data_IF_979595651236
#
_entry.id   IF_979595651236
#
_cell.length_a   1.000
_cell.length_b   1.000
_cell.length_c   1.000
_cell.angle_alpha   90.00
_cell.angle_beta   90.00
_cell.angle_gamma   90.00
#
_symmetry.space_group_name_H-M   'P 1'
#
loop_
_entity.id
_entity.type
_entity.pdbx_description
1 polymer ?
#
# COMPACT_ATOMS: atom_id res chain seq x y z
N UNK A 1 -23.36 2.27 -4.97
CA UNK A 1 -22.93 2.14 -3.69
C UNK A 1 -23.39 2.21 -2.43
N UNK A 2 -23.62 1.21 -2.20
CA UNK A 2 -24.86 1.51 -0.52
C UNK A 2 -23.55 1.63 0.57
N UNK A 3 -24.34 2.27 1.77
CA UNK A 3 -23.03 2.80 2.52
C UNK A 3 -23.21 1.40 3.22
N UNK A 4 -23.23 0.52 3.14
CA UNK A 4 -23.19 -1.07 3.47
C UNK A 4 -21.79 -1.38 2.97
N UNK A 5 -21.90 -0.94 1.74
CA UNK A 5 -20.92 -1.61 1.03
C UNK A 5 -19.07 -0.72 1.36
N UNK A 6 -19.30 0.33 1.29
CA UNK A 6 -18.33 1.66 2.60
C UNK A 6 -17.77 0.72 3.51
N UNK A 7 -18.72 0.86 4.40
CA UNK A 7 -18.66 0.00 5.40
C UNK A 7 -17.50 -0.89 5.76
N UNK A 8 -18.39 -2.19 4.87
CA UNK A 8 -17.52 -3.30 4.70
C UNK A 8 -16.37 -3.51 4.09
N UNK A 9 -15.97 -2.28 3.43
CA UNK A 9 -14.36 -2.34 2.59
C UNK A 9 -13.43 -1.54 3.50
N UNK A 10 -13.81 -0.19 4.11
CA UNK A 10 -12.79 0.43 4.96
C UNK A 10 -12.54 -0.08 6.16
N UNK A 11 -13.76 -0.63 6.98
CA UNK A 11 -14.07 -1.29 8.31
C UNK A 11 -13.15 -2.18 8.68
N UNK A 12 -12.86 -3.22 7.42
CA UNK A 12 -11.29 -3.82 8.27
C UNK A 12 -9.88 -3.20 8.09
N UNK A 13 -10.05 -2.50 6.86
CA UNK A 13 -8.98 -1.18 7.03
C UNK A 13 -8.57 -0.39 8.27
N UNK A 14 -9.39 0.17 9.00
CA UNK A 14 -9.55 0.94 10.10
C UNK A 14 -9.03 -0.22 11.28
N UNK A 15 -9.68 -1.61 11.71
CA UNK A 15 -9.24 -2.43 12.37
C UNK A 15 -7.63 -2.97 12.43
N UNK A 16 -7.22 -3.43 10.54
CA UNK A 16 -5.63 -3.40 10.83
C UNK A 16 -5.01 -2.20 11.27
N UNK A 17 -5.11 -0.87 10.76
CA UNK A 17 -4.69 0.07 10.72
C UNK A 17 -4.33 -0.20 12.99
N UNK A 18 -5.46 0.32 13.28
CA UNK A 18 -5.47 0.27 14.91
C UNK A 18 -4.58 -0.80 15.55
N UNK A 19 -4.95 -2.12 15.18
CA UNK A 19 -4.34 -3.30 15.21
C UNK A 19 -2.59 -2.99 15.15
N UNK A 20 -2.23 -2.81 14.15
CA UNK A 20 -0.52 -2.79 13.49
C UNK A 20 -0.42 -1.80 14.66
N UNK A 21 -0.80 -0.41 14.64
CA UNK A 21 -0.48 0.35 15.49
C UNK A 21 -0.08 0.03 16.75
N UNK A 22 -1.11 -0.89 17.44
CA UNK A 22 -1.42 -0.76 18.86
C UNK A 22 -0.52 -2.38 19.13
N UNK A 23 -0.32 -3.21 18.01
CA UNK A 23 0.72 -4.54 18.34
C UNK A 23 1.93 -3.70 18.67
N UNK A 24 2.87 -2.91 17.41
CA UNK A 24 3.79 -2.50 17.20
C UNK A 24 4.19 -1.52 18.12
N UNK A 25 3.25 -0.36 18.60
CA UNK A 25 3.07 0.39 19.86
C UNK A 25 3.48 -0.85 21.08
N UNK A 26 2.78 -0.75 21.11
CA UNK A 26 2.84 -1.61 22.93
C UNK A 26 3.71 -3.33 22.48
N UNK A 27 4.03 -3.76 21.84
CA UNK A 27 4.86 -4.73 21.31
C UNK A 27 6.22 -4.47 21.78
N UNK A 28 7.22 -4.02 20.41
CA UNK A 28 8.09 -3.46 20.29
C UNK A 28 8.45 -2.47 20.87
N UNK A 29 7.66 -1.45 20.87
CA UNK A 29 7.41 -0.04 21.65
C UNK A 29 8.20 0.05 23.21
N UNK A 30 7.60 -1.23 23.91
CA UNK A 30 8.26 -1.43 25.15
C UNK A 30 9.36 -1.86 25.21
N UNK A 31 10.58 -2.12 24.31
CA UNK A 31 11.16 -2.71 23.94
C UNK A 31 12.24 -1.75 23.64
N UNK A 32 11.94 -1.01 22.38
CA UNK A 32 12.45 0.11 21.85
C UNK A 32 11.86 1.53 22.13
N UNK A 33 12.11 2.13 23.02
CA UNK A 33 12.27 3.27 23.48
C UNK A 33 11.64 4.46 22.59
N UNK A 34 13.06 4.73 21.98
CA UNK A 34 13.35 5.64 21.34
C UNK A 34 14.43 5.28 20.36
N UNK A 35 14.05 5.97 19.31
CA UNK A 35 15.01 5.66 17.98
C UNK A 35 15.45 7.29 17.22
N UNK A 36 16.60 7.83 17.22
CA UNK A 36 16.86 9.22 17.03
C UNK A 36 16.22 9.97 17.80
N UNK A 37 15.72 9.72 19.15
CA UNK A 37 15.23 10.58 19.82
C UNK A 37 13.77 10.59 19.77
N UNK A 38 13.24 10.08 18.90
CA UNK A 38 11.78 10.34 18.77
C UNK A 38 11.02 9.18 19.14
N UNK A 39 9.94 8.68 19.76
CA UNK A 39 8.85 7.40 20.17
C UNK A 39 9.24 6.61 18.86
N UNK A 40 9.56 4.79 18.95
CA UNK A 40 9.63 4.04 18.17
C UNK A 40 8.52 4.17 17.06
N UNK A 41 7.27 4.00 17.88
CA UNK A 41 5.49 4.65 17.13
C UNK A 41 5.69 5.62 15.93
N UNK A 42 6.32 6.77 16.70
CA UNK A 42 6.21 7.47 15.90
C UNK A 42 7.28 7.65 14.41
N UNK A 43 8.40 7.11 14.61
CA UNK A 43 9.07 6.53 13.35
C UNK A 43 8.63 5.93 12.75
N UNK A 44 7.72 4.88 12.98
CA UNK A 44 7.46 3.44 12.22
C UNK A 44 6.03 4.15 11.27
N UNK A 45 5.10 5.10 12.05
CA UNK A 45 4.10 5.26 11.78
C UNK A 45 3.56 6.02 10.10
N UNK A 46 4.71 6.94 9.82
CA UNK A 46 4.54 7.09 8.07
C UNK A 46 5.00 6.05 7.23
N UNK A 47 5.91 5.08 7.89
CA UNK A 47 6.71 4.27 6.92
C UNK A 47 4.92 2.80 6.58
N UNK A 48 4.75 2.41 7.83
CA UNK A 48 3.33 2.00 7.83
C UNK A 48 2.17 2.32 7.28
N UNK A 49 2.06 3.74 7.06
CA UNK A 49 0.97 4.09 6.34
C UNK A 49 1.01 4.62 4.73
N UNK A 50 2.60 4.61 4.47
CA UNK A 50 3.07 4.20 3.18
C UNK A 50 2.93 3.00 2.36
N UNK A 51 3.00 1.81 3.42
CA UNK A 51 3.33 0.32 3.16
C UNK A 51 2.02 -0.47 2.69
N UNK A 52 1.02 0.88 3.77
CA UNK A 52 -0.78 0.28 3.30
C UNK A 52 -1.05 0.87 1.93
N UNK A 53 -0.66 2.07 1.34
CA UNK A 53 -0.67 2.57 0.04
C UNK A 53 -0.53 1.65 -0.75
N UNK A 54 0.62 1.07 -0.78
CA UNK A 54 1.54 0.14 -1.73
C UNK A 54 0.89 -0.86 -1.89
N UNK A 55 0.70 -1.84 -0.26
CA UNK A 55 0.01 -3.05 -1.08
C UNK A 55 -1.16 -3.04 -1.43
N UNK A 56 -2.20 -1.72 -0.81
CA UNK A 56 -3.78 -1.36 -1.24
C UNK A 56 -3.82 -1.51 -2.73
N UNK A 57 -2.90 -0.51 -3.76
CA UNK A 57 -3.01 -0.21 -5.06
C UNK A 57 -2.43 -1.41 -5.53
N UNK A 58 -1.05 -2.35 -5.40
CA UNK A 58 -0.87 -3.29 -5.85
C UNK A 58 -1.74 -4.68 -5.84
N UNK A 59 -2.08 -4.86 -4.89
CA UNK A 59 -3.48 -6.13 -4.70
C UNK A 59 -4.61 -5.79 -5.09
N UNK A 60 -5.32 -4.43 -5.63
CA UNK A 60 -6.12 -4.21 -6.70
C UNK A 60 -5.68 -4.23 -8.46
N UNK A 61 -4.26 -3.85 -8.15
CA UNK A 61 -4.16 -4.08 -9.93
C UNK A 61 -3.20 -5.23 -10.30
N UNK A 62 -3.02 -5.59 -9.21
CA UNK A 62 -2.68 -7.27 -9.56
C UNK A 62 -3.49 -8.32 -9.19
N UNK A 63 -3.66 -8.82 -8.43
CA UNK A 63 -4.64 -10.44 -8.41
C UNK A 63 -6.23 -9.68 -8.32
N UNK A 64 -6.24 -8.97 -7.86
CA UNK A 64 -8.09 -8.33 -8.71
C UNK A 64 -8.33 -7.91 -9.77
N UNK A 65 -7.34 -7.43 -10.52
CA UNK A 65 -6.79 -7.20 -11.99
C UNK A 65 -7.14 -8.51 -12.80
N UNK A 66 -6.35 -9.70 -12.24
CA UNK A 66 -6.35 -10.59 -12.71
C UNK A 66 -7.42 -11.40 -13.08
N UNK A 67 -8.19 -11.27 -11.79
CA UNK A 67 -9.57 -11.99 -11.21
C UNK A 67 -10.60 -11.23 -12.76
N UNK A 68 -10.33 -10.07 -12.50
CA UNK A 68 -11.23 -9.53 -13.53
C UNK A 68 -11.45 -9.52 -15.03
N UNK A 69 -9.77 -9.63 -15.56
CA UNK A 69 -9.60 -9.68 -16.76
C UNK A 69 -10.09 -11.32 -17.51
N UNK A 70 -9.57 -12.60 -16.47
CA UNK A 70 -9.50 -14.14 -17.02
C UNK A 70 -10.56 -14.17 -16.48
N UNK A 71 -11.00 -14.62 -14.98
CA UNK A 71 -12.05 -15.20 -14.62
C UNK A 71 -13.51 -14.27 -15.09
N UNK A 72 -13.85 -13.09 -14.79
CA UNK A 72 -14.74 -12.56 -15.17
C UNK A 72 -15.02 -11.90 -15.97
N UNK A 73 -13.84 -11.83 -16.69
CA UNK A 73 -14.10 -11.35 -18.87
C UNK A 73 -14.55 -9.85 -18.53
N UNK A 74 -14.39 -9.22 -17.48
CA UNK A 74 -14.84 -7.06 -17.69
C UNK A 74 -13.87 -6.91 -18.70
N UNK A 75 -12.99 -7.17 -19.17
CA UNK A 75 -12.21 -6.34 -20.44
C UNK A 75 -13.00 -6.65 -21.63
N UNK A 76 -13.34 -8.47 -22.11
CA UNK A 76 -14.10 -8.76 -23.33
C UNK A 76 -15.47 -8.08 -23.47
N UNK A 77 -16.23 -7.73 -22.22
CA UNK A 77 -17.10 -7.35 -22.35
C UNK A 77 -16.77 -5.46 -22.53
N UNK A 78 -16.09 -4.55 -21.70
CA UNK A 78 -15.76 -3.29 -21.99
C UNK A 78 -15.44 -3.08 -23.34
N UNK A 79 -14.61 -4.22 -24.01
CA UNK A 79 -14.19 -3.81 -25.96
C UNK A 79 -15.50 -3.86 -26.53
N UNK A 80 -16.35 -4.53 -26.05
CA UNK A 80 -17.52 -4.66 -27.03
C UNK A 80 -18.46 -3.10 -26.67
N UNK A 81 -17.91 -2.32 -26.52
CA UNK A 81 -18.41 -0.88 -25.87
C UNK A 81 -17.30 -0.05 -27.02
N UNK A 82 -17.42 1.60 -27.02
CA UNK A 82 -16.80 2.29 -27.64
C UNK A 82 -15.44 2.53 -27.23
N UNK A 83 -15.27 1.64 -26.45
CA UNK A 83 -13.76 2.06 -24.81
C UNK A 83 -12.42 1.36 -25.93
N UNK A 84 -11.35 1.67 -25.87
CA UNK A 84 -10.36 1.31 -26.33
C UNK A 84 -9.41 0.22 -25.00
N UNK A 85 -8.84 -0.68 -25.45
CA UNK A 85 -8.30 -1.15 -24.37
C UNK A 85 -7.48 -0.17 -23.49
N UNK A 86 -6.53 0.61 -23.98
CA UNK A 86 -5.94 1.76 -23.20
C UNK A 86 -6.91 2.33 -22.18
N UNK A 87 -8.09 2.74 -22.53
CA UNK A 87 -8.85 3.20 -21.61
C UNK A 87 -9.73 2.31 -20.31
N UNK A 88 -9.80 1.09 -20.73
CA UNK A 88 -9.37 0.00 -19.48
C UNK A 88 -8.58 -0.24 -18.47
N UNK A 89 -7.46 -0.50 -19.56
CA UNK A 89 -6.42 0.02 -18.52
C UNK A 89 -5.83 1.12 -17.40
N UNK A 90 -6.15 2.16 -17.87
CA UNK A 90 -5.92 3.62 -17.55
C UNK A 90 -6.80 3.13 -16.22
N UNK A 91 -8.26 3.12 -16.45
CA UNK A 91 -9.02 2.84 -15.32
C UNK A 91 -8.46 1.76 -14.30
N UNK A 92 -8.05 1.06 -14.89
CA UNK A 92 -7.37 0.02 -13.50
C UNK A 92 -6.76 1.18 -12.80
N UNK A 93 -5.49 1.52 -13.53
CA UNK A 93 -4.51 2.38 -12.81
C UNK A 93 -5.53 3.54 -12.07
N UNK A 94 -5.80 4.38 -12.53
CA UNK A 94 -6.63 5.47 -11.66
C UNK A 94 -7.92 4.62 -10.26
N UNK A 95 -7.97 3.43 -10.67
CA UNK A 95 -9.02 2.26 -9.21
C UNK A 95 -8.00 2.39 -8.96
N UNK A 96 -6.80 1.54 -8.82
CA UNK A 96 -5.80 1.07 -7.78
C UNK A 96 -5.11 2.47 -7.23
N UNK A 97 -4.98 3.14 -7.55
CA UNK A 97 -4.03 4.43 -6.95
C UNK A 97 -5.10 5.41 -6.14
N UNK A 98 -6.99 5.49 -6.25
CA UNK A 98 -7.76 5.47 -5.65
C UNK A 98 -8.09 4.79 -4.02
N UNK A 99 -7.99 3.34 -4.45
CA UNK A 99 -7.52 2.53 -3.41
C UNK A 99 -6.80 2.67 -2.39
N UNK A 100 -5.10 2.49 -2.96
CA UNK A 100 -3.95 2.82 -2.31
C UNK A 100 -4.55 3.95 -1.73
N UNK A 101 -4.66 5.18 -2.19
CA UNK A 101 -4.79 6.20 -1.41
C UNK A 101 -5.57 6.75 -0.55
N UNK A 102 -7.02 6.05 -0.57
CA UNK A 102 -8.04 5.79 0.54
C UNK A 102 -7.12 5.04 1.54
N UNK A 103 -6.71 3.65 1.48
CA UNK A 103 -5.79 3.14 2.57
C UNK A 103 -4.76 4.10 3.40
N UNK A 104 -4.22 5.00 2.40
CA UNK A 104 -3.27 5.64 2.90
C UNK A 104 -3.74 6.52 4.02
N UNK A 105 -4.82 7.67 3.33
CA UNK A 105 -5.69 8.70 3.91
C UNK A 105 -6.23 7.66 5.35
N UNK A 106 -7.00 6.98 5.22
CA UNK A 106 -7.67 6.27 6.57
C UNK A 106 -6.47 5.79 7.42
N UNK A 107 -5.64 5.69 7.15
CA UNK A 107 -4.07 4.98 8.20
C UNK A 107 -3.95 6.37 8.99
N UNK A 108 -3.60 7.85 8.19
CA UNK A 108 -3.16 8.72 8.16
C UNK A 108 -4.36 9.42 9.90
N UNK A 109 -5.44 9.06 9.33
CA UNK A 109 -6.58 9.54 10.28
C UNK A 109 -6.96 8.73 11.23
N UNK A 110 -6.29 7.45 11.22
CA UNK A 110 -6.23 6.96 12.83
C UNK A 110 -4.73 7.12 13.26
N UNK A 111 -3.78 7.71 13.01
CA UNK A 111 -2.70 8.37 13.47
C UNK A 111 -3.32 9.31 14.03
N UNK A 112 -4.04 10.65 14.00
CA UNK A 112 -3.83 11.96 13.92
C UNK A 112 -4.34 12.00 15.68
N UNK A 113 -5.67 11.14 16.03
CA UNK A 113 -5.67 11.13 17.27
C UNK A 113 -4.96 10.21 18.38
N UNK A 114 -3.98 9.60 17.96
CA UNK A 114 -2.96 9.10 18.53
C UNK A 114 -1.59 10.34 18.76
N UNK A 115 -1.86 11.52 18.17
CA UNK A 115 -0.54 12.09 18.15
C UNK A 115 0.44 11.91 17.77
N UNK A 116 0.08 10.85 16.49
CA UNK A 116 1.84 10.70 15.54
C UNK A 116 1.81 11.54 14.63
N UNK A 117 0.70 12.50 14.16
CA UNK A 117 1.13 13.65 13.19
C UNK A 117 1.42 14.74 14.29
N UNK A 118 2.67 15.21 13.95
CA UNK A 118 3.53 16.01 14.56
C UNK A 118 3.17 17.25 13.55
N UNK A 119 3.63 17.35 12.57
CA UNK A 119 3.46 18.66 11.09
C UNK A 119 2.30 18.34 10.56
N UNK A 120 1.95 19.98 10.87
CA UNK A 120 0.74 20.26 9.72
C UNK A 120 0.93 19.99 8.40
N UNK A 121 2.31 19.63 7.78
CA UNK A 121 2.17 19.08 6.51
C UNK A 121 1.75 18.25 6.24
N UNK A 122 1.38 16.93 7.14
CA UNK A 122 0.72 16.19 7.50
C UNK A 122 -0.58 16.43 6.20
N UNK A 123 -1.21 17.37 5.64
CA UNK A 123 -2.06 17.98 5.16
C UNK A 123 -1.71 17.42 3.55
N UNK A 124 -0.25 17.20 3.30
CA UNK A 124 0.49 17.30 1.81
C UNK A 124 0.15 15.58 1.58
N UNK A 125 0.85 14.94 3.01
CA UNK A 125 0.29 13.46 2.68
C UNK A 125 -0.35 12.69 1.26
N UNK A 126 -2.03 13.16 1.56
CA UNK A 126 -2.87 12.41 0.53
C UNK A 126 -2.10 12.49 -0.84
N UNK A 127 -1.62 13.49 -1.01
CA UNK A 127 -1.03 13.65 -2.38
C UNK A 127 0.27 13.65 -2.58
N UNK A 128 1.06 12.79 -1.88
CA UNK A 128 2.36 11.82 -2.09
C UNK A 128 1.46 10.19 -2.13
N UNK A 129 0.66 9.98 -1.08
CA UNK A 129 0.12 8.70 -1.54
C UNK A 129 -1.14 8.63 -2.77
N UNK A 130 -1.57 9.61 -2.98
CA UNK A 130 -1.86 8.82 -4.99
C UNK A 130 -0.80 8.73 -5.71
N UNK A 131 0.10 10.05 -5.72
CA UNK A 131 1.19 9.73 -6.79
C UNK A 131 2.17 8.09 -6.64
N UNK A 132 2.51 7.76 -5.05
CA UNK A 132 2.67 6.69 -4.76
C UNK A 132 1.77 5.52 -5.04
N UNK A 133 0.31 5.39 -4.88
CA UNK A 133 -0.52 4.46 -5.36
C UNK A 133 -0.42 4.25 -6.83
N UNK A 134 -0.23 5.36 -7.37
CA UNK A 134 -0.17 5.38 -8.89
C UNK A 134 1.41 4.60 -9.18
N UNK A 135 2.12 4.46 -8.46
CA UNK A 135 3.71 4.29 -9.26
C UNK A 135 3.30 2.69 -8.58
N UNK A 136 2.56 2.43 -7.71
CA UNK A 136 2.76 0.51 -7.29
C UNK A 136 1.30 0.36 -7.83
N UNK A 137 0.34 1.20 -8.58
CA UNK A 137 -0.74 0.47 -9.36
C UNK A 137 0.26 0.04 -10.62
N UNK A 138 0.52 0.57 -11.25
CA UNK A 138 1.22 0.35 -12.85
C UNK A 138 2.21 -0.84 -12.82
N UNK A 139 3.35 -0.66 -11.32
CA UNK A 139 4.07 -2.34 -11.17
C UNK A 139 3.01 -3.29 -11.50
N UNK A 140 1.79 -3.19 -10.42
CA UNK A 140 1.08 -4.11 -10.67
C UNK A 140 0.71 -4.72 -11.55
N UNK A 141 -0.32 -3.75 -12.19
CA UNK A 141 -0.31 -4.16 -13.93
C UNK A 141 0.60 -4.50 -14.38
N UNK A 142 1.84 -3.66 -14.66
CA UNK A 142 2.34 -4.80 -15.64
C UNK A 142 2.71 -5.81 -15.14
N UNK A 143 2.95 -6.19 -13.78
CA UNK A 143 3.23 -7.64 -13.28
C UNK A 143 1.45 -8.57 -14.20
N UNK A 144 1.08 -8.11 -13.56
CA UNK A 144 -0.18 -8.70 -14.26
C UNK A 144 -0.70 -8.92 -15.87
N UNK A 145 0.38 -8.57 -16.06
CA UNK A 145 0.52 -8.51 -18.44
C UNK A 145 1.36 -9.77 -18.30
N UNK A 146 2.10 -9.98 -17.32
CA UNK A 146 3.11 -11.29 -17.57
C UNK A 146 2.57 -12.57 -16.97
N UNK A 147 2.08 -12.21 -16.06
CA UNK A 147 0.83 -13.40 -15.13
C UNK A 147 -0.19 -14.37 -15.43
N UNK A 148 0.67 -15.30 -15.72
CA UNK A 148 -0.61 -16.59 -16.62
C UNK A 148 -1.45 -17.55 -15.76
N UNK A 149 -1.04 -17.28 -14.36
CA UNK A 149 -1.92 -18.05 -13.37
C UNK A 149 -1.52 -17.39 -12.26
N UNK A 150 -2.85 -17.65 -11.22
CA UNK A 150 -2.95 -17.02 -9.92
C UNK A 150 -1.52 -17.41 -9.11
N UNK A 151 -1.19 -18.81 -8.61
CA UNK A 151 0.13 -19.02 -8.71
C UNK A 151 1.29 -17.67 -8.84
N UNK A 152 1.34 -17.07 -9.84
CA UNK A 152 2.75 -16.32 -10.31
C UNK A 152 2.25 -15.09 -9.08
N UNK A 153 0.95 -14.39 -8.51
CA UNK A 153 1.76 -13.66 -7.60
C UNK A 153 2.16 -14.15 -6.26
N UNK A 154 1.84 -15.14 -5.94
CA UNK A 154 3.13 -15.68 -4.45
C UNK A 154 4.25 -15.37 -5.04
N UNK A 155 4.64 -15.55 -6.12
CA UNK A 155 6.23 -15.58 -6.64
C UNK A 155 6.20 -13.56 -6.29
N UNK A 156 5.75 -13.06 -6.60
CA UNK A 156 5.34 -11.89 -7.27
C UNK A 156 5.48 -10.66 -5.44
N UNK A 157 4.42 -11.42 -4.68
CA UNK A 157 4.17 -10.74 -3.74
C UNK A 157 5.48 -11.70 -2.11
N UNK A 158 6.06 -12.51 -2.61
CA UNK A 158 7.16 -13.03 -1.29
C UNK A 158 8.53 -12.88 -2.16
N UNK A 159 8.70 -13.05 -3.55
CA UNK A 159 9.66 -12.53 -4.80
C UNK A 159 10.75 -11.09 -4.58
N UNK A 160 9.49 -10.31 -4.61
CA UNK A 160 9.72 -8.72 -5.14
C UNK A 160 9.20 -8.06 -3.62
N UNK A 161 7.91 -8.13 -3.33
CA UNK A 161 7.47 -6.81 -2.72
C UNK A 161 7.93 -7.12 -1.28
N UNK A 162 7.72 -8.61 -0.69
CA UNK A 162 8.08 -8.79 0.77
C UNK A 162 9.51 -8.02 1.21
N UNK A 163 10.74 -8.42 -0.22
CA UNK A 163 11.91 -7.98 0.33
C UNK A 163 12.44 -6.61 -0.02
N UNK A 164 10.95 -6.31 -1.03
CA UNK A 164 11.02 -4.29 -0.83
C UNK A 164 10.78 -3.69 -0.05
N UNK A 165 9.55 -4.30 0.66
CA UNK A 165 9.47 -4.06 2.43
C UNK A 165 9.92 -3.69 2.94
N UNK A 166 10.32 -4.99 3.77
CA UNK A 166 11.86 -5.26 4.54
C UNK A 166 12.39 -4.04 4.50
N UNK A 167 13.52 -4.40 2.88
CA UNK A 167 14.81 -3.53 2.83
C UNK A 167 14.19 -1.70 2.64
N UNK A 168 12.61 -1.25 2.77
CA UNK A 168 12.46 0.06 2.98
C UNK A 168 12.56 1.18 4.43
N UNK A 169 13.47 0.53 4.91
CA UNK A 169 13.52 1.21 6.13
C UNK A 169 12.74 1.47 7.33
N UNK A 170 11.24 0.91 7.17
CA UNK A 170 10.27 1.31 7.75
C UNK A 170 10.52 0.88 9.17
N UNK A 171 11.24 -0.28 9.58
CA UNK A 171 11.46 -0.84 10.48
C UNK A 171 12.51 -0.53 11.63
N UNK A 172 13.70 -0.40 10.87
CA UNK A 172 15.09 0.38 11.36
C UNK A 172 15.35 1.36 10.46
N UNK A 173 16.25 1.80 11.01
CA UNK A 173 16.93 3.12 10.34
C UNK A 173 17.98 2.63 9.68
N UNK A 174 17.95 3.07 8.41
CA UNK A 174 19.26 2.95 7.64
C UNK A 174 20.36 2.82 7.90
N UNK A 175 20.91 3.97 8.95
CA UNK A 175 22.61 3.51 9.52
C UNK A 175 22.77 2.71 10.50
N UNK A 176 22.02 1.67 10.63
CA UNK A 176 22.15 0.41 11.31
C UNK A 176 22.47 -0.72 10.64
N UNK A 177 22.03 -1.12 9.03
CA UNK A 177 21.91 -1.43 8.16
C UNK A 177 23.65 -1.83 7.48
N UNK A 178 23.82 -3.05 7.27
CA UNK A 178 24.94 -3.56 6.51
C UNK A 178 25.27 -2.57 5.10
N UNK A 179 26.78 -2.08 4.39
CA UNK A 179 26.84 -0.98 3.60
C UNK A 179 25.36 -1.89 2.31
N UNK A 180 25.64 -3.06 2.21
CA UNK A 180 25.00 -3.75 0.90
C UNK A 180 23.37 -3.29 0.72
N UNK A 181 22.80 -3.75 1.93
CA UNK A 181 21.81 -3.51 2.56
C UNK A 181 21.22 -2.17 2.42
N UNK A 182 22.25 -1.61 3.11
CA UNK A 182 22.04 0.42 2.49
C UNK A 182 21.74 0.72 1.07
N UNK A 183 22.57 -0.03 -0.02
CA UNK A 183 22.54 0.36 -1.02
C UNK A 183 21.30 -0.02 -1.92
N UNK A 184 20.66 -1.40 -1.55
CA UNK A 184 19.46 -2.02 -1.80
C UNK A 184 18.29 -1.59 -1.80
N UNK A 185 18.28 -0.40 -0.21
CA UNK A 185 17.26 0.24 0.04
C UNK A 185 17.14 1.68 -0.33
N UNK A 186 18.17 2.01 -0.97
CA UNK A 186 18.25 3.27 -1.67
C UNK A 186 17.75 3.13 -2.99
N UNK A 187 17.76 1.92 -3.77
CA UNK A 187 17.35 1.71 -5.31
C UNK A 187 15.48 1.58 -5.52
#
# INVERSE_FOLDING_TARGET
MGRKTVLLTLGPRFVEAIAYLAIMGLGLGAYLKSVDGISYVQFIAPGVAASAVMFGAILETSYNAFVRIHVRRVFEAAVTTPLSVGDVVVGEYLWGATRGAIYGVVFLGVMAPFGLVASWWAILCPLVFVIGALTFAVLGMTYTSFAKNIEHFNIFWTGILTPMFLFSGIFFPFTGLPDWAQVIGWC
#
